data_IF_476151200784
#
_entry.id   IF_476151200784
#
_cell.length_a   1.000
_cell.length_b   1.000
_cell.length_c   1.000
_cell.angle_alpha   90.00
_cell.angle_beta   90.00
_cell.angle_gamma   90.00
#
_symmetry.space_group_name_H-M   'P 1'
#
loop_
_entity.id
_entity.type
_entity.pdbx_description
1 polymer ?
#
# COMPACT_ATOMS: atom_id res chain seq x y z
N UNK A 1 52.71 -0.69 -0.37
CA UNK A 1 51.79 -0.73 0.47
C UNK A 1 50.06 -1.16 -0.05
N UNK A 2 50.26 -2.39 -0.33
CA UNK A 2 48.64 -2.77 -1.02
C UNK A 2 48.72 -4.40 -0.34
N UNK A 3 47.67 -4.47 0.34
CA UNK A 3 46.95 -5.53 0.54
C UNK A 3 45.50 -5.25 1.75
N UNK A 4 44.45 -5.54 1.62
CA UNK A 4 43.48 -5.36 2.68
C UNK A 4 42.63 -4.65 2.08
N UNK A 5 41.82 -4.85 0.44
CA UNK A 5 40.57 -4.63 0.15
C UNK A 5 40.14 -6.20 0.54
N UNK A 6 39.65 -6.54 1.55
CA UNK A 6 39.01 -7.87 2.33
C UNK A 6 38.21 -8.24 1.26
N UNK A 7 38.33 -9.14 0.40
CA UNK A 7 36.93 -9.68 -1.12
C UNK A 7 36.03 -10.12 0.08
N UNK A 8 35.47 -9.72 1.11
CA UNK A 8 34.60 -9.82 1.80
C UNK A 8 33.05 -10.41 1.38
N UNK A 9 33.24 -11.41 0.39
CA UNK A 9 31.72 -11.97 0.03
C UNK A 9 31.08 -11.91 0.84
N UNK A 10 29.96 -11.76 0.97
CA UNK A 10 29.00 -11.79 2.03
C UNK A 10 28.20 -13.36 2.11
N UNK A 11 28.10 -13.60 3.31
CA UNK A 11 27.90 -14.86 4.05
C UNK A 11 26.53 -15.12 3.09
N UNK A 12 26.54 -16.00 1.74
CA UNK A 12 25.21 -16.54 1.46
C UNK A 12 23.93 -16.63 1.97
N UNK A 13 24.27 -17.08 3.66
CA UNK A 13 23.09 -17.71 4.58
C UNK A 13 22.45 -15.82 5.07
N UNK A 14 23.51 -15.47 4.87
CA UNK A 14 23.00 -14.08 5.35
C UNK A 14 22.03 -13.04 4.17
N UNK A 15 22.95 -13.42 3.40
CA UNK A 15 21.89 -12.75 1.64
C UNK A 15 20.58 -13.46 1.56
N UNK A 16 20.25 -14.63 1.79
CA UNK A 16 18.98 -15.50 1.69
C UNK A 16 18.38 -15.11 2.65
N UNK A 17 19.27 -14.41 4.17
CA UNK A 17 17.73 -14.58 5.13
C UNK A 17 16.78 -13.09 5.03
N UNK A 18 18.01 -11.72 3.99
CA UNK A 18 17.44 -11.22 3.62
C UNK A 18 16.62 -10.83 2.96
N UNK A 19 16.62 -11.86 1.80
CA UNK A 19 15.69 -11.74 0.79
C UNK A 19 14.50 -12.45 1.17
N UNK A 20 14.52 -13.44 1.70
CA UNK A 20 13.60 -14.04 2.80
C UNK A 20 12.73 -13.29 4.01
N UNK A 21 13.41 -11.83 4.43
CA UNK A 21 12.72 -11.33 5.46
C UNK A 21 11.85 -9.91 4.72
N UNK A 22 12.68 -9.80 3.57
CA UNK A 22 11.90 -8.94 2.76
C UNK A 22 10.60 -9.35 1.70
N UNK A 23 11.06 -10.54 1.42
CA UNK A 23 9.67 -11.43 0.74
C UNK A 23 8.71 -11.50 1.86
N UNK A 24 8.73 -12.10 2.82
CA UNK A 24 7.58 -11.64 4.22
C UNK A 24 6.98 -10.16 4.79
N UNK A 25 8.29 -9.53 4.41
CA UNK A 25 7.55 -8.26 4.63
C UNK A 25 6.52 -7.49 3.84
N UNK A 26 6.86 -8.12 2.17
CA UNK A 26 6.31 -7.87 1.07
C UNK A 26 4.58 -8.63 0.89
N UNK A 27 4.70 -9.93 1.93
CA UNK A 27 3.39 -10.54 1.79
C UNK A 27 2.66 -10.21 2.72
N UNK A 28 3.01 -9.08 3.77
CA UNK A 28 2.34 -8.51 4.62
C UNK A 28 1.21 -7.28 4.03
N UNK A 29 -0.02 -7.70 4.48
CA UNK A 29 -0.85 -6.56 3.63
C UNK A 29 -0.85 -5.52 4.26
N UNK A 30 -0.80 -4.33 3.63
CA UNK A 30 -0.56 -2.51 3.86
C UNK A 30 -1.81 -2.26 4.52
N UNK A 31 -2.02 -1.19 5.68
CA UNK A 31 -2.97 -0.69 5.80
C UNK A 31 -2.51 1.21 5.59
N UNK A 32 -3.43 1.88 4.86
CA UNK A 32 -3.43 3.09 4.20
C UNK A 32 -4.25 3.76 5.02
N UNK A 33 -3.83 4.93 5.62
CA UNK A 33 -5.03 5.60 6.38
C UNK A 33 -5.52 7.22 5.78
N UNK A 34 -6.37 7.51 5.45
CA UNK A 34 -6.35 8.90 4.81
C UNK A 34 -7.33 9.89 6.11
N UNK A 35 -5.89 10.16 6.28
CA UNK A 35 -6.48 11.53 7.52
C UNK A 35 -6.73 13.06 7.29
N UNK A 36 -7.77 13.79 7.78
CA UNK A 36 -8.15 14.90 7.43
C UNK A 36 -8.30 15.84 8.87
N UNK A 37 -8.08 17.07 8.65
CA UNK A 37 -8.33 17.81 9.69
C UNK A 37 -9.43 17.82 10.59
N UNK A 38 -10.55 17.58 9.66
CA UNK A 38 -12.33 18.42 10.43
C UNK A 38 -13.34 17.07 9.27
N UNK A 39 -14.55 17.16 9.63
CA UNK A 39 -15.40 16.59 9.03
C UNK A 39 -15.41 17.17 7.56
N UNK A 40 -16.17 16.50 6.74
CA UNK A 40 -16.44 17.08 4.95
C UNK A 40 -15.29 17.05 4.25
N UNK A 41 -13.82 17.02 5.06
CA UNK A 41 -13.00 17.63 4.17
C UNK A 41 -12.57 16.51 2.98
N UNK A 42 -13.35 15.67 2.75
CA UNK A 42 -13.17 14.40 1.93
C UNK A 42 -12.39 13.37 1.70
N UNK A 43 -11.88 12.65 3.40
CA UNK A 43 -11.31 11.48 3.37
C UNK A 43 -12.42 10.22 2.88
N UNK A 44 -12.97 10.19 2.89
CA UNK A 44 -13.95 8.78 2.33
C UNK A 44 -14.20 9.11 0.66
N UNK A 45 -14.11 10.38 -0.22
CA UNK A 45 -13.92 10.14 -1.49
C UNK A 45 -12.68 10.43 -1.97
N UNK A 46 -11.75 10.76 -1.35
CA UNK A 46 -9.97 10.38 -1.58
C UNK A 46 -9.93 8.95 -1.83
N UNK A 47 -10.32 8.29 -0.68
CA UNK A 47 -10.04 7.13 -0.43
C UNK A 47 -10.48 5.96 -1.67
N UNK A 48 -12.06 6.34 -1.91
CA UNK A 48 -12.50 6.03 -2.92
C UNK A 48 -12.26 5.77 -4.57
N UNK A 49 -11.57 7.26 -5.14
CA UNK A 49 -10.80 7.70 -6.05
C UNK A 49 -9.59 6.92 -5.96
N UNK A 50 -9.21 6.63 -4.46
CA UNK A 50 -7.94 5.81 -4.60
C UNK A 50 -8.19 4.31 -5.04
N UNK A 51 -8.87 3.88 -4.71
CA UNK A 51 -9.66 2.55 -4.73
C UNK A 51 -10.08 2.01 -6.38
N UNK A 52 -10.39 3.27 -7.30
CA UNK A 52 -11.04 2.98 -8.57
C UNK A 52 -9.23 3.09 -9.39
N UNK A 53 -8.44 3.96 -9.20
CA UNK A 53 -7.38 3.97 -9.49
C UNK A 53 -6.52 2.39 -9.10
N UNK A 54 -6.80 1.74 -8.49
CA UNK A 54 -6.33 0.41 -8.29
C UNK A 54 -6.92 -0.92 -8.85
N UNK A 55 -8.16 -0.52 -9.31
CA UNK A 55 -9.67 -1.39 -9.63
C UNK A 55 -9.26 -1.47 -11.44
N UNK A 56 -8.74 -0.24 -12.06
CA UNK A 56 -8.49 0.59 -13.38
C UNK A 56 -7.25 -0.44 -13.45
N UNK A 57 -6.31 -0.41 -12.71
CA UNK A 57 -4.78 -1.11 -12.75
C UNK A 57 -5.44 -2.24 -12.42
N UNK A 58 -6.35 -3.52 -12.78
CA UNK A 58 -6.76 -4.64 -12.61
C UNK A 58 -6.30 -5.34 -10.80
N UNK A 59 -6.46 -4.65 -10.31
CA UNK A 59 -5.97 -4.86 -8.74
C UNK A 59 -7.85 -5.43 -8.32
N UNK A 60 -7.82 -6.43 -7.41
CA UNK A 60 -9.04 -6.98 -6.92
C UNK A 60 -9.32 -5.82 -5.71
N UNK A 61 -10.61 -5.09 -5.78
CA UNK A 61 -10.62 -4.20 -4.52
C UNK A 61 -12.16 -4.78 -4.88
N UNK A 62 -12.09 -4.68 -2.98
CA UNK A 62 -13.67 -4.98 -2.39
C UNK A 62 -13.87 -4.00 -1.34
N UNK A 63 -15.06 -3.38 -1.56
CA UNK A 63 -15.81 -2.68 -0.18
C UNK A 63 -16.16 -3.34 0.65
N UNK A 64 -15.62 -3.36 2.07
CA UNK A 64 -16.25 -3.64 3.01
C UNK A 64 -17.28 -3.37 3.59
N UNK A 65 -17.63 -2.08 3.99
CA UNK A 65 -17.75 -0.74 4.66
C UNK A 65 -17.64 0.57 4.02
N UNK A 66 -18.79 1.39 3.61
CA UNK A 66 -18.85 2.94 3.58
C UNK A 66 -19.72 3.74 4.41
N UNK A 67 -19.24 4.99 4.59
CA UNK A 67 -20.36 5.77 5.05
C UNK A 67 -20.24 7.41 4.15
N UNK A 68 -21.45 7.20 3.73
CA UNK A 68 -21.93 8.15 2.68
C UNK A 68 -22.16 9.53 2.69
N UNK A 69 -22.84 9.57 3.98
CA UNK A 69 -23.62 11.07 4.78
C UNK A 69 -23.85 11.77 3.74
N UNK A 70 -24.93 11.16 2.70
CA UNK A 70 -26.05 11.55 1.69
C UNK A 70 -24.95 12.47 0.45
N UNK A 71 -23.62 11.92 0.24
CA UNK A 71 -23.17 12.80 -0.96
C UNK A 71 -23.02 12.50 -2.45
N UNK A 72 -23.87 12.61 -3.08
CA UNK A 72 -23.77 12.07 -4.22
C UNK A 72 -22.70 11.49 -5.11
N UNK A 73 -22.00 13.00 -5.31
CA UNK A 73 -20.66 12.80 -5.71
C UNK A 73 -19.42 11.26 -5.43
N UNK A 74 -19.53 10.94 -3.71
CA UNK A 74 -19.03 10.26 -3.02
C UNK A 74 -19.42 8.68 -3.81
N UNK A 75 -21.05 8.62 -3.70
CA UNK A 75 -21.51 7.37 -3.61
C UNK A 75 -21.49 6.87 -5.12
N UNK A 76 -21.28 7.59 -6.28
CA UNK A 76 -21.11 7.91 -7.58
C UNK A 76 -19.86 6.60 -8.13
N UNK A 77 -18.40 7.08 -6.51
CA UNK A 77 -17.50 6.15 -6.65
C UNK A 77 -18.00 4.88 -6.32
N UNK A 78 -18.49 4.45 -5.60
CA UNK A 78 -18.66 3.06 -5.84
C UNK A 78 -19.66 2.36 -6.96
N UNK A 79 -20.06 2.87 -8.12
CA UNK A 79 -20.54 2.38 -9.02
C UNK A 79 -19.14 1.65 -10.12
N UNK A 80 -18.90 0.73 -10.35
CA UNK A 80 -17.45 0.21 -11.05
C UNK A 80 -17.14 -1.20 -10.80
#
# INVERSE_FOLDING_TARGET
MAAEHADARPDPDALLQRVQREARTAARGRLKIFLGAAAGVGKSYAMLEAARKQAAASIDVVVGYVELHGRAETEALLDG
#
